data_IF_914264749648
#
_entry.id   IF_914264749648
#
_cell.length_a   1.000
_cell.length_b   1.000
_cell.length_c   1.000
_cell.angle_alpha   90.00
_cell.angle_beta   90.00
_cell.angle_gamma   90.00
#
_symmetry.space_group_name_H-M   'P 1'
#
loop_
_entity.id
_entity.type
_entity.pdbx_description
1 polymer ?
#
# COMPACT_ATOMS: atom_id res chain seq x y z
N UNK A 1 26.61 -14.34 4.29
CA UNK A 1 25.70 -14.87 4.76
C UNK A 1 24.64 -14.28 5.64
N UNK A 2 25.53 -13.37 6.87
CA UNK A 2 25.26 -12.97 7.84
C UNK A 2 24.20 -11.58 7.46
N UNK A 3 24.28 -10.84 6.22
CA UNK A 3 23.79 -9.44 5.73
C UNK A 3 22.41 -9.72 5.69
N UNK A 4 22.12 -11.08 4.73
CA UNK A 4 20.86 -11.72 4.04
C UNK A 4 19.61 -12.01 5.17
N UNK A 5 20.13 -12.75 6.36
CA UNK A 5 19.44 -12.86 7.17
C UNK A 5 19.18 -11.49 7.91
N UNK A 6 19.76 -10.70 8.04
CA UNK A 6 19.51 -8.83 8.77
C UNK A 6 18.34 -8.50 8.37
N UNK A 7 18.71 -8.49 6.41
CA UNK A 7 17.71 -7.95 5.40
C UNK A 7 16.03 -8.44 5.81
N UNK A 8 16.23 -9.82 5.80
CA UNK A 8 15.13 -10.36 6.03
C UNK A 8 13.91 -10.66 7.28
N UNK A 9 14.63 -10.45 8.29
CA UNK A 9 14.01 -9.89 9.54
C UNK A 9 13.55 -8.75 9.96
N UNK A 10 14.37 -7.49 8.92
CA UNK A 10 13.99 -6.54 9.13
C UNK A 10 12.72 -6.31 8.00
N UNK A 11 12.88 -6.94 6.98
CA UNK A 11 11.19 -6.88 6.51
C UNK A 11 10.01 -7.69 6.65
N UNK A 12 10.45 -8.46 7.65
CA UNK A 12 9.42 -9.39 8.23
C UNK A 12 8.60 -8.17 9.15
N UNK A 13 9.50 -7.59 10.36
CA UNK A 13 9.43 -6.38 11.52
C UNK A 13 8.53 -5.30 10.50
N UNK A 14 8.70 -4.92 9.35
CA UNK A 14 7.88 -3.93 8.38
C UNK A 14 7.00 -4.08 7.96
N UNK A 15 6.73 -5.95 7.81
CA UNK A 15 5.00 -6.57 7.50
C UNK A 15 4.26 -6.18 8.79
N UNK A 16 4.83 -7.01 10.04
CA UNK A 16 4.10 -7.22 11.16
C UNK A 16 4.16 -5.76 11.67
N UNK A 17 4.60 -4.68 11.45
CA UNK A 17 4.39 -3.14 12.33
C UNK A 17 3.48 -2.69 11.33
N UNK A 18 3.44 -2.98 9.76
CA UNK A 18 1.97 -2.61 9.10
C UNK A 18 0.89 -3.18 9.34
N UNK A 19 1.08 -4.63 9.35
CA UNK A 19 0.00 -5.43 9.90
C UNK A 19 -0.72 -4.98 11.39
N UNK A 20 -0.04 -4.66 11.90
CA UNK A 20 -0.43 -4.21 13.65
C UNK A 20 -1.53 -2.82 13.42
N UNK A 21 -0.86 -1.79 12.07
CA UNK A 21 -1.08 -0.56 11.96
C UNK A 21 -2.83 -0.46 11.84
N UNK A 22 -3.34 0.32 12.74
CA UNK A 22 -5.16 -0.10 12.38
C UNK A 22 -5.92 0.88 11.11
N UNK A 23 -4.41 2.25 10.98
CA UNK A 23 -4.95 3.30 9.53
C UNK A 23 -4.67 1.87 8.22
N UNK A 24 -3.75 1.03 8.43
CA UNK A 24 -2.54 0.76 7.30
C UNK A 24 -4.16 -0.67 7.45
N UNK A 25 -4.96 -1.21 8.11
CA UNK A 25 -5.94 -2.27 8.12
C UNK A 25 -7.13 -1.76 7.43
N UNK A 26 -7.59 -0.26 7.62
CA UNK A 26 -8.19 -0.38 7.39
C UNK A 26 -8.16 0.26 6.21
N UNK A 27 -7.14 0.82 5.96
CA UNK A 27 -6.54 1.53 4.25
C UNK A 27 -6.92 0.03 2.96
N UNK A 28 -6.60 -1.40 3.39
CA UNK A 28 -6.46 -1.96 2.78
C UNK A 28 -8.21 -2.98 2.67
N UNK A 29 -8.67 -2.73 4.11
CA UNK A 29 -10.17 -2.94 4.25
C UNK A 29 -11.49 -2.15 3.50
N UNK A 30 -10.77 -1.06 2.70
CA UNK A 30 -11.75 0.15 2.22
C UNK A 30 -11.85 -0.97 0.86
N UNK A 31 -13.60 -0.64 0.98
CA UNK A 31 -14.02 -1.18 -0.11
C UNK A 31 -13.87 -0.62 -1.66
N UNK A 32 -13.45 0.66 -1.91
CA UNK A 32 -12.59 0.59 -3.05
C UNK A 32 -11.47 0.36 -3.44
N UNK A 33 -10.10 0.38 -2.07
CA UNK A 33 -9.39 -0.66 -2.11
C UNK A 33 -9.11 -1.44 -2.90
N UNK A 34 -10.12 -2.59 -1.98
CA UNK A 34 -10.59 -3.69 -2.61
C UNK A 34 -11.04 -4.36 -3.88
N UNK A 35 -11.83 -3.29 -4.38
CA UNK A 35 -12.29 -2.82 -5.83
C UNK A 35 -11.00 -2.69 -6.84
N UNK A 36 -10.17 -2.23 -6.68
CA UNK A 36 -9.29 -1.63 -7.49
C UNK A 36 -8.12 -2.68 -7.50
N UNK A 37 -8.07 -3.49 -6.22
CA UNK A 37 -7.25 -4.55 -6.27
C UNK A 37 -7.75 -5.61 -6.74
N UNK A 38 -9.23 -6.27 -7.15
CA UNK A 38 -9.69 -6.94 -7.92
C UNK A 38 -9.41 -6.64 -9.34
N UNK A 39 -8.99 -5.49 -9.87
CA UNK A 39 -10.21 -4.39 -11.11
C UNK A 39 -8.81 -5.73 -12.12
N UNK A 40 -8.57 -6.41 -12.94
CA UNK A 40 -7.83 -6.96 -13.59
C UNK A 40 -6.91 -5.78 -14.57
N UNK A 41 -8.02 -5.17 -15.04
CA UNK A 41 -6.72 -3.61 -15.79
C UNK A 41 -5.85 -3.31 -14.90
N UNK A 42 -6.42 -2.77 -13.65
CA UNK A 42 -5.50 -2.59 -12.82
C UNK A 42 -4.08 -3.34 -12.07
N UNK A 43 -4.19 -4.77 -12.46
CA UNK A 43 -3.47 -5.81 -12.23
C UNK A 43 -2.45 -5.79 -13.56
N UNK A 44 -2.96 -5.72 -14.44
CA UNK A 44 -2.34 -5.37 -15.65
C UNK A 44 -1.63 -4.44 -15.66
N UNK A 45 -2.03 -3.42 -15.35
CA UNK A 45 -1.14 -2.13 -15.31
C UNK A 45 0.26 -1.88 -14.48
N UNK A 46 -0.58 -2.64 -12.92
CA UNK A 46 1.04 -3.06 -12.12
C UNK A 46 1.44 -3.94 -12.28
N UNK A 47 1.26 -5.11 -13.14
CA UNK A 47 2.39 -5.88 -13.78
C UNK A 47 3.13 -5.07 -14.58
N UNK A 48 2.94 -4.58 -15.18
CA UNK A 48 3.74 -3.26 -16.48
C UNK A 48 4.72 -2.85 -15.63
N UNK A 49 4.91 -2.09 -14.75
CA UNK A 49 5.09 -1.30 -13.79
C UNK A 49 5.24 -0.05 -14.36
N UNK A 50 4.44 0.06 -15.71
CA UNK A 50 4.20 1.50 -16.26
C UNK A 50 3.03 2.65 -15.42
N UNK A 51 4.06 3.22 -14.15
CA UNK A 51 3.23 3.84 -13.96
C UNK A 51 2.59 5.61 -14.40
N UNK A 52 2.57 6.00 -15.33
CA UNK A 52 2.08 7.00 -16.01
C UNK A 52 0.68 6.38 -16.38
N UNK A 53 0.55 4.99 -16.62
CA UNK A 53 -0.76 4.44 -17.08
C UNK A 53 -1.42 4.14 -15.52
N UNK A 54 -0.64 3.91 -14.68
CA UNK A 54 -1.18 3.58 -13.36
C UNK A 54 -1.98 5.04 -13.03
N UNK A 55 -1.36 6.34 -12.83
CA UNK A 55 -1.97 7.16 -12.55
C UNK A 55 -2.71 8.29 -13.71
N UNK A 56 -2.61 7.66 -14.77
CA UNK A 56 -4.30 8.17 -15.50
C UNK A 56 -5.47 7.05 -15.47
N UNK A 57 -5.18 5.99 -14.95
CA UNK A 57 -5.98 4.84 -14.65
C UNK A 57 -7.12 5.80 -13.63
N UNK A 58 -8.47 5.69 -14.47
CA UNK A 58 -10.09 6.93 -13.58
C UNK A 58 -10.18 6.05 -11.98
N UNK A 59 -10.07 4.58 -12.04
CA UNK A 59 -9.93 3.50 -10.89
C UNK A 59 -9.20 3.94 -9.52
N UNK A 60 -7.38 4.23 -9.75
CA UNK A 60 -6.94 4.59 -9.84
C UNK A 60 -6.96 6.61 -9.27
N UNK A 61 -7.48 7.14 -9.63
CA UNK A 61 -7.80 8.66 -9.43
C UNK A 61 -8.87 8.70 -8.78
N UNK A 62 -9.92 7.81 -9.04
CA UNK A 62 -11.15 7.86 -7.93
C UNK A 62 -10.33 6.97 -6.47
N UNK A 63 -9.38 6.73 -6.02
CA UNK A 63 -9.13 6.05 -4.96
C UNK A 63 -8.34 7.78 -4.20
N UNK A 64 -7.55 8.25 -4.96
CA UNK A 64 -7.10 9.23 -4.46
C UNK A 64 -8.04 10.54 -4.50
N UNK A 65 -9.21 10.68 -4.73
CA UNK A 65 -10.18 11.81 -4.66
C UNK A 65 -10.91 11.02 -3.37
N UNK A 66 -11.16 10.00 -2.88
CA UNK A 66 -11.61 9.70 -1.83
C UNK A 66 -11.40 10.24 -0.46
N UNK A 67 -11.51 11.04 0.22
CA UNK A 67 -11.27 12.06 1.29
C UNK A 67 -10.57 10.81 2.79
N UNK A 68 -11.80 9.82 2.72
CA UNK A 68 -11.59 8.83 3.66
C UNK A 68 -10.13 8.38 3.77
N UNK A 69 -9.92 7.85 1.92
CA UNK A 69 -8.45 6.97 1.99
C UNK A 69 -7.50 8.17 2.19
N UNK A 70 -7.65 9.47 1.77
CA UNK A 70 -6.41 10.13 1.72
C UNK A 70 -6.30 10.45 3.28
N UNK A 71 -7.21 10.80 4.26
CA UNK A 71 -6.82 11.08 5.83
C UNK A 71 -6.10 9.79 6.14
N UNK A 72 -6.82 8.45 5.59
CA UNK A 72 -5.98 7.00 6.12
C UNK A 72 -4.47 6.82 5.96
N UNK A 73 -4.19 7.43 4.58
CA UNK A 73 -2.91 7.01 3.77
C UNK A 73 -2.14 8.55 4.74
N UNK A 74 -2.77 10.13 4.88
CA UNK A 74 -1.63 10.67 5.56
C UNK A 74 -1.94 10.09 7.15
N UNK A 75 -2.32 9.45 7.49
CA UNK A 75 -2.57 8.89 8.97
C UNK A 75 -1.22 7.40 8.87
N UNK A 76 -1.42 6.88 7.79
CA UNK A 76 0.07 5.89 7.85
C UNK A 76 1.10 6.49 7.28
N UNK A 77 1.66 6.20 9.43
CA UNK A 77 3.11 7.32 9.37
C UNK A 77 4.37 6.06 8.91
N UNK A 78 4.93 6.33 7.46
CA UNK A 78 6.06 5.30 7.54
C UNK A 78 7.45 5.63 8.33
N UNK A 79 7.51 6.67 9.24
CA UNK A 79 8.49 6.96 9.92
C UNK A 79 8.51 5.85 11.10
N UNK A 80 7.24 5.62 11.50
CA UNK A 80 6.75 4.77 12.62
C UNK A 80 7.07 2.67 12.27
N UNK A 81 7.55 2.58 11.11
CA UNK A 81 7.81 1.50 10.24
C UNK A 81 9.35 1.51 10.26
N UNK A 82 10.03 1.96 9.99
CA UNK A 82 11.62 2.71 10.26
C UNK A 82 12.17 2.51 11.11
N UNK A 83 11.74 3.21 12.11
CA UNK A 83 12.46 3.01 13.80
C UNK A 83 12.20 2.20 14.46
N UNK A 84 13.36 1.25 14.85
CA UNK A 84 13.40 0.11 15.67
C UNK A 84 14.74 0.76 17.04
#
# INVERSE_FOLDING_TARGET
MFDGMKGMMGQFQLMQKLMADENFKAFIAHPKVQAVFKDPEFKEIAKSKNFSKILASPKFAALMQDPELSVLMAKINPQQFIQS
#
